data_IF_171106585622
#
_entry.id   IF_171106585622
#
_cell.length_a   1.000
_cell.length_b   1.000
_cell.length_c   1.000
_cell.angle_alpha   90.00
_cell.angle_beta   90.00
_cell.angle_gamma   90.00
#
_symmetry.space_group_name_H-M   'P 1'
#
loop_
_entity.id
_entity.type
_entity.pdbx_description
1 polymer ?
#
# COMPACT_ATOMS: atom_id res chain seq x y z
N UNK A 1 -19.00 -10.16 -10.07
CA UNK A 1 -20.47 -9.50 -9.71
C UNK A 1 -20.92 -9.74 -8.40
N UNK A 2 -21.17 -8.37 -7.88
CA UNK A 2 -21.51 -8.51 -6.76
C UNK A 2 -22.65 -7.09 -6.35
N UNK A 3 -23.40 -7.67 -6.00
CA UNK A 3 -24.43 -6.90 -5.64
C UNK A 3 -24.62 -6.68 -4.03
N UNK A 4 -24.89 -4.88 -3.94
CA UNK A 4 -25.53 -4.93 -2.55
C UNK A 4 -26.56 -4.25 -2.28
N UNK A 5 -27.34 -4.92 -1.39
CA UNK A 5 -28.70 -4.55 -1.06
C UNK A 5 -28.91 -4.22 0.54
N UNK A 6 -29.66 -2.72 0.44
CA UNK A 6 -29.57 -2.38 2.01
C UNK A 6 -31.12 -2.02 1.84
N UNK A 7 -31.45 -2.81 3.40
CA UNK A 7 -32.72 -2.55 3.36
C UNK A 7 -32.65 -1.46 4.41
N UNK A 8 -33.43 -0.53 3.87
CA UNK A 8 -34.13 0.42 4.59
C UNK A 8 -35.84 0.27 5.36
N UNK A 9 -35.40 0.51 6.66
CA UNK A 9 -37.05 0.39 7.41
C UNK A 9 -37.41 1.76 7.67
N UNK A 10 -38.42 2.60 7.76
CA UNK A 10 -38.97 3.73 7.78
C UNK A 10 -39.53 3.86 8.92
N UNK A 11 -39.70 4.47 9.86
CA UNK A 11 -41.26 4.23 10.76
C UNK A 11 -41.40 6.11 10.49
N UNK A 12 -42.62 5.91 10.61
CA UNK A 12 -43.38 7.40 10.15
C UNK A 12 -43.60 8.27 11.40
N UNK A 13 -43.68 9.67 11.20
CA UNK A 13 -43.94 10.52 12.53
C UNK A 13 -45.23 10.72 12.58
N UNK A 14 -46.13 10.82 13.88
CA UNK A 14 -47.47 12.23 13.67
C UNK A 14 -47.05 13.25 14.12
N UNK A 15 -48.30 14.17 13.79
CA UNK A 15 -47.66 15.45 13.54
C UNK A 15 -48.82 16.23 14.97
N UNK A 16 -47.79 17.22 15.45
CA UNK A 16 -47.92 18.44 16.92
C UNK A 16 -47.07 19.57 17.01
N UNK A 17 -47.44 20.72 16.66
CA UNK A 17 -46.91 21.71 17.25
C UNK A 17 -45.60 22.42 16.82
N UNK A 18 -45.73 24.10 16.27
CA UNK A 18 -44.69 24.56 16.24
C UNK A 18 -44.43 25.86 17.14
N UNK A 19 -44.12 26.74 16.98
CA UNK A 19 -42.31 26.80 17.55
C UNK A 19 -42.04 28.10 18.26
N UNK A 20 -40.82 28.10 18.98
CA UNK A 20 -40.20 29.27 19.31
C UNK A 20 -38.84 29.32 18.67
N UNK A 21 -38.62 30.40 17.42
CA UNK A 21 -37.53 30.84 16.89
C UNK A 21 -36.68 31.20 18.46
N UNK A 22 -35.35 29.84 17.95
CA UNK A 22 -33.87 29.87 18.38
C UNK A 22 -32.98 29.54 17.71
N UNK A 23 -31.36 30.19 17.22
CA UNK A 23 -30.72 30.49 16.53
C UNK A 23 -30.26 29.18 15.69
N UNK A 24 -30.62 29.32 14.09
CA UNK A 24 -29.77 28.26 13.47
C UNK A 24 -28.15 28.54 13.62
N UNK A 25 -27.79 27.56 14.95
CA UNK A 25 -26.00 27.20 14.15
C UNK A 25 -26.33 25.93 13.53
N UNK A 26 -26.02 26.14 12.68
CA UNK A 26 -26.05 25.06 11.42
C UNK A 26 -24.43 24.83 12.08
N UNK A 27 -24.23 23.37 12.58
CA UNK A 27 -22.86 22.79 12.77
C UNK A 27 -23.08 21.96 11.86
N UNK A 28 -22.47 22.36 10.29
CA UNK A 28 -22.55 20.95 9.64
C UNK A 28 -21.28 20.74 9.85
N UNK A 29 -20.82 19.07 10.33
CA UNK A 29 -19.80 18.53 10.52
C UNK A 29 -19.15 19.07 9.27
N UNK A 30 -18.14 19.78 9.20
CA UNK A 30 -16.96 19.85 8.26
C UNK A 30 -16.17 18.48 8.54
N UNK A 31 -16.52 17.40 7.73
CA UNK A 31 -15.98 16.40 8.33
C UNK A 31 -14.53 16.92 7.26
N UNK A 32 -13.93 17.17 8.20
CA UNK A 32 -12.27 17.13 7.66
C UNK A 32 -11.90 15.81 6.98
N UNK A 33 -11.67 15.79 5.82
CA UNK A 33 -10.86 14.49 5.47
C UNK A 33 -9.45 13.86 6.17
N UNK A 34 -10.23 13.49 6.96
CA UNK A 34 -8.91 13.06 7.77
C UNK A 34 -8.45 11.77 7.07
N UNK A 35 -7.70 11.87 6.09
CA UNK A 35 -7.15 11.25 4.97
C UNK A 35 -5.76 11.11 5.83
N UNK A 36 -5.85 9.92 6.31
CA UNK A 36 -5.10 9.39 7.32
C UNK A 36 -4.08 9.03 6.65
N UNK A 37 -2.97 9.31 6.60
CA UNK A 37 -1.54 9.65 6.11
C UNK A 37 -0.65 7.84 6.20
N UNK A 38 -1.10 7.02 5.14
CA UNK A 38 -0.89 5.55 5.42
C UNK A 38 0.66 5.77 5.21
N UNK A 39 1.58 5.32 6.08
CA UNK A 39 2.57 5.46 6.02
C UNK A 39 3.76 3.95 5.51
N UNK A 40 2.91 3.17 5.14
CA UNK A 40 2.79 1.82 4.78
C UNK A 40 1.87 1.10 4.38
N UNK A 41 2.60 0.25 3.35
CA UNK A 41 1.66 -0.76 2.42
C UNK A 41 2.35 -2.20 2.70
N UNK A 42 1.64 -2.87 2.37
CA UNK A 42 2.96 -4.38 2.68
C UNK A 42 1.15 -4.80 1.52
N UNK A 43 1.94 -5.50 0.11
CA UNK A 43 1.12 -6.21 -0.87
C UNK A 43 1.67 -7.95 -0.65
N UNK A 44 1.30 -8.75 -0.08
CA UNK A 44 1.68 -10.32 -0.25
C UNK A 44 1.24 -10.66 -1.70
N UNK A 45 2.22 -11.18 -2.44
CA UNK A 45 2.19 -12.35 -3.55
C UNK A 45 2.49 -13.46 -3.34
N UNK A 46 2.15 -14.32 -4.12
CA UNK A 46 2.85 -15.87 -4.02
C UNK A 46 3.26 -15.96 -5.76
N UNK A 47 4.31 -15.68 -5.69
CA UNK A 47 5.34 -16.58 -7.24
C UNK A 47 5.84 -17.53 -6.74
N UNK A 48 6.59 -18.15 -7.84
CA UNK A 48 7.61 -19.24 -7.93
C UNK A 48 8.94 -18.46 -7.84
N UNK A 49 9.88 -19.15 -6.96
CA UNK A 49 11.25 -18.56 -6.76
C UNK A 49 12.34 -19.82 -5.96
N UNK A 50 13.32 -19.70 -6.36
CA UNK A 50 14.31 -20.49 -6.55
C UNK A 50 13.79 -21.98 -6.74
N UNK A 51 12.81 -22.15 -7.34
CA UNK A 51 12.03 -23.57 -7.89
C UNK A 51 11.03 -23.70 -7.07
N UNK A 52 10.55 -22.86 -6.40
CA UNK A 52 9.35 -23.39 -5.34
C UNK A 52 8.40 -22.31 -5.18
N UNK A 53 7.27 -22.94 -5.03
CA UNK A 53 6.24 -22.08 -4.40
C UNK A 53 6.52 -20.98 -3.13
N UNK A 54 6.64 -19.72 -3.23
CA UNK A 54 6.72 -18.73 -2.01
C UNK A 54 6.26 -17.54 -1.89
N UNK A 55 5.57 -17.19 -0.47
CA UNK A 55 5.15 -16.02 -0.16
C UNK A 55 6.47 -14.59 -0.66
N UNK A 56 5.93 -13.80 -1.07
CA UNK A 56 6.92 -12.76 -1.62
C UNK A 56 6.20 -11.56 -0.85
N UNK A 57 6.66 -10.62 0.09
CA UNK A 57 5.79 -9.48 0.65
C UNK A 57 6.27 -8.40 0.15
N UNK A 58 5.79 -7.91 -0.29
CA UNK A 58 6.21 -6.32 -1.00
C UNK A 58 6.01 -5.06 -0.19
N UNK A 59 6.80 -4.72 0.66
CA UNK A 59 6.52 -3.73 1.78
C UNK A 59 7.24 -2.19 1.04
N UNK A 60 6.05 -1.39 0.60
CA UNK A 60 6.05 0.54 0.52
C UNK A 60 5.93 1.03 1.53
N UNK A 61 7.27 1.73 2.04
CA UNK A 61 6.80 2.61 3.07
C UNK A 61 7.31 4.05 2.57
N UNK A 62 6.62 4.71 3.44
CA UNK A 62 6.89 6.71 3.11
C UNK A 62 7.13 7.19 4.31
N UNK A 63 8.18 8.16 4.76
CA UNK A 63 8.25 8.81 5.99
C UNK A 63 8.74 10.48 5.03
N UNK A 64 8.72 11.07 6.11
CA UNK A 64 8.51 12.90 5.74
C UNK A 64 9.44 12.79 4.34
N UNK A 65 10.83 12.56 4.35
CA UNK A 65 11.55 12.14 2.94
C UNK A 65 11.87 11.68 2.15
N UNK A 66 11.45 10.08 2.12
CA UNK A 66 11.66 9.32 1.33
C UNK A 66 10.34 8.27 0.66
N UNK A 67 11.03 6.93 0.08
CA UNK A 67 9.81 6.30 -0.17
C UNK A 67 11.28 4.94 0.43
N UNK A 68 10.30 3.97 0.70
CA UNK A 68 11.36 2.27 0.82
C UNK A 68 10.49 1.30 -0.17
N UNK A 69 11.24 0.59 -0.31
CA UNK A 69 10.68 -0.67 -1.08
C UNK A 69 11.66 -1.93 -0.15
N UNK A 70 10.96 -2.67 0.26
CA UNK A 70 11.19 -3.79 0.95
C UNK A 70 10.74 -5.53 0.97
N UNK A 71 11.69 -5.77 0.04
CA UNK A 71 11.10 -6.96 -0.53
C UNK A 71 11.63 -8.90 0.55
N UNK A 72 10.44 -9.35 1.12
CA UNK A 72 10.80 -10.13 2.09
C UNK A 72 10.04 -11.76 1.10
N UNK A 73 11.00 -12.43 1.13
CA UNK A 73 10.57 -14.08 0.24
C UNK A 73 10.79 -14.66 1.26
N UNK A 74 9.82 -15.81 1.74
CA UNK A 74 9.90 -16.55 2.83
C UNK A 74 10.47 -17.81 2.16
N UNK A 75 10.86 -18.58 3.41
CA UNK A 75 11.82 -20.09 3.09
C UNK A 75 10.67 -21.08 2.99
N UNK A 76 10.80 -22.02 2.29
CA UNK A 76 10.05 -23.09 2.18
C UNK A 76 9.62 -24.16 3.51
N UNK A 77 11.13 -24.08 4.50
CA UNK A 77 10.81 -24.52 5.67
C UNK A 77 10.08 -23.89 7.00
N UNK A 78 9.44 -22.64 6.91
CA UNK A 78 8.71 -21.63 6.92
C UNK A 78 9.13 -21.02 8.61
N UNK A 79 10.62 -21.19 8.99
CA UNK A 79 11.12 -20.58 10.25
C UNK A 79 12.04 -19.42 9.77
N UNK A 80 12.24 -18.91 8.34
CA UNK A 80 12.81 -17.76 8.34
C UNK A 80 12.62 -17.40 6.54
N UNK A 81 12.80 -15.96 6.71
CA UNK A 81 12.93 -15.38 5.75
C UNK A 81 13.65 -14.66 5.11
N UNK A 82 14.04 -14.47 3.66
CA UNK A 82 14.95 -13.36 3.26
C UNK A 82 14.85 -12.01 3.00
N UNK A 83 15.33 -10.52 3.14
CA UNK A 83 14.95 -9.15 3.15
C UNK A 83 15.28 -8.58 2.21
N UNK A 84 14.99 -8.18 0.89
CA UNK A 84 15.90 -7.21 0.13
C UNK A 84 15.30 -6.10 0.15
N UNK A 85 16.53 -4.82 0.72
CA UNK A 85 15.73 -3.47 0.89
C UNK A 85 16.15 -2.58 0.23
N UNK A 86 15.69 -1.67 -0.31
CA UNK A 86 16.01 -0.73 -1.36
C UNK A 86 15.39 0.69 -0.73
N UNK A 87 16.36 1.50 -0.49
CA UNK A 87 15.96 2.80 -0.18
C UNK A 87 16.10 3.69 -1.11
N UNK A 88 15.04 4.61 -1.50
CA UNK A 88 14.36 5.61 -2.76
C UNK A 88 14.86 6.74 -1.95
N UNK A 89 15.82 7.43 -2.51
CA UNK A 89 16.18 8.54 -2.09
C UNK A 89 15.43 9.78 -2.77
N UNK A 90 15.41 10.94 -1.95
CA UNK A 90 14.47 12.17 -2.59
C UNK A 90 15.66 13.01 -3.41
N UNK A 91 17.05 12.87 -3.20
CA UNK A 91 17.92 13.56 -4.04
C UNK A 91 18.17 13.04 -5.79
N UNK A 92 18.33 13.89 -7.18
CA UNK A 92 19.31 13.95 -7.99
C UNK A 92 19.12 12.46 -8.81
N UNK A 93 17.91 11.53 -8.66
CA UNK A 93 18.00 10.12 -9.02
C UNK A 93 18.78 8.66 -8.25
N UNK A 94 19.23 8.94 -7.28
CA UNK A 94 20.00 7.71 -6.85
C UNK A 94 19.33 6.94 -6.15
N UNK A 95 19.20 5.74 -6.79
CA UNK A 95 18.46 4.32 -6.01
C UNK A 95 17.19 4.29 -7.04
N UNK A 96 16.39 5.33 -7.26
CA UNK A 96 15.26 5.21 -7.94
C UNK A 96 15.22 4.31 -9.35
N UNK A 97 16.03 3.63 -10.27
CA UNK A 97 16.47 2.47 -10.66
C UNK A 97 17.32 1.87 -10.32
N UNK A 98 17.51 0.00 -10.51
CA UNK A 98 18.70 -0.32 -10.06
C UNK A 98 18.11 -1.82 -10.29
N UNK A 99 19.21 -2.70 -9.79
CA UNK A 99 19.43 -3.73 -9.15
C UNK A 99 19.81 -4.38 -7.85
N UNK A 100 19.62 -5.67 -7.49
CA UNK A 100 20.55 -6.50 -6.19
C UNK A 100 20.26 -7.42 -6.15
N UNK A 101 20.76 -8.14 -6.30
CA UNK A 101 21.04 -9.88 -5.54
C UNK A 101 21.27 -10.09 -4.24
N UNK A 102 20.72 -10.88 -3.98
CA UNK A 102 20.77 -11.75 -2.96
C UNK A 102 20.37 -13.32 -2.75
N UNK A 103 20.70 -13.96 -2.21
CA UNK A 103 20.54 -15.64 -2.20
C UNK A 103 18.65 -15.94 -1.42
N UNK A 104 18.26 -16.79 -1.39
CA UNK A 104 17.21 -17.71 -1.06
C UNK A 104 16.81 -19.05 -1.45
N UNK A 105 17.81 -19.96 -0.40
CA UNK A 105 17.92 -21.27 -0.20
C UNK A 105 19.15 -21.39 -0.77
N UNK A 106 19.97 -21.07 -0.94
CA UNK A 106 21.05 -20.95 -1.75
C UNK A 106 21.15 -21.08 -3.10
N UNK A 107 19.86 -20.56 -3.64
CA UNK A 107 19.89 -19.87 -4.90
C UNK A 107 20.09 -18.47 -5.01
N UNK A 108 20.70 -18.23 -6.04
CA UNK A 108 20.81 -16.66 -6.59
C UNK A 108 18.97 -16.04 -7.18
N UNK A 109 19.10 -14.73 -6.36
CA UNK A 109 17.29 -13.63 -6.82
C UNK A 109 18.20 -12.61 -7.01
N UNK A 110 17.79 -12.33 -8.12
CA UNK A 110 17.86 -10.70 -8.73
C UNK A 110 16.51 -10.00 -8.62
N UNK A 111 16.67 -8.93 -7.61
CA UNK A 111 15.20 -8.25 -8.12
C UNK A 111 15.93 -7.01 -8.92
N UNK A 112 15.16 -6.59 -10.13
CA UNK A 112 15.39 -5.10 -10.90
C UNK A 112 13.76 -4.40 -10.43
N UNK A 113 14.30 -3.01 -10.21
CA UNK A 113 13.21 -1.99 -10.29
C UNK A 113 13.91 -0.36 -10.85
N UNK A 114 12.63 0.13 -11.27
CA UNK A 114 12.34 1.25 -12.10
C UNK A 114 11.12 2.02 -11.18
N UNK A 115 11.57 3.37 -10.40
CA UNK A 115 10.60 4.12 -9.68
C UNK A 115 10.91 5.38 -10.59
N UNK A 116 11.63 5.97 -11.44
CA UNK A 116 12.29 7.01 -11.92
C UNK A 116 11.15 7.96 -12.24
N UNK A 117 9.79 7.15 -12.91
CA UNK A 117 8.53 7.88 -13.38
C UNK A 117 7.40 7.76 -13.02
N UNK A 118 8.18 6.66 -11.41
CA UNK A 118 6.67 6.38 -10.74
C UNK A 118 5.24 7.58 -10.07
N UNK A 119 4.10 7.05 -9.89
CA UNK A 119 3.65 7.93 -9.35
C UNK A 119 3.41 7.76 -7.98
N UNK A 120 2.72 8.23 -7.44
CA UNK A 120 2.31 8.40 -5.75
C UNK A 120 0.60 8.55 -5.88
N UNK A 121 -0.14 7.95 -4.76
CA UNK A 121 -1.42 8.28 -4.83
C UNK A 121 -1.29 9.86 -3.34
N UNK A 122 -2.15 10.73 -3.57
CA UNK A 122 -2.30 12.04 -2.31
C UNK A 122 -2.57 11.44 -0.74
N UNK A 123 -1.20 10.88 -0.30
CA UNK A 123 -1.06 10.28 0.73
C UNK A 123 -0.81 8.95 0.94
N UNK A 124 -1.28 7.99 -0.02
CA UNK A 124 -0.08 6.37 0.09
C UNK A 124 1.78 6.89 -0.57
N UNK A 125 1.99 4.89 0.23
CA UNK A 125 3.14 4.84 0.19
C UNK A 125 3.85 4.20 -1.68
N UNK A 126 2.29 3.58 -1.91
CA UNK A 126 2.50 2.44 -2.69
C UNK A 126 2.56 3.32 -3.74
N UNK A 127 3.38 3.26 -5.33
CA UNK A 127 2.66 3.97 -6.83
C UNK A 127 2.07 3.16 -7.60
N UNK A 128 0.95 4.00 -7.83
CA UNK A 128 0.00 3.63 -8.66
C UNK A 128 0.10 3.07 -10.19
N UNK A 129 1.35 4.08 -10.69
CA UNK A 129 1.50 3.84 -12.29
C UNK A 129 3.20 3.92 -12.48
N UNK A 130 3.59 4.00 -13.73
CA UNK A 130 4.70 4.47 -14.16
C UNK A 130 6.17 3.60 -13.98
N UNK A 131 6.05 2.42 -12.66
CA UNK A 131 6.93 2.02 -12.01
C UNK A 131 7.05 0.59 -12.48
N UNK A 132 7.70 -0.10 -12.08
CA UNK A 132 8.18 -1.68 -12.14
C UNK A 132 8.67 -2.02 -11.08
N UNK A 133 8.58 -3.11 -10.79
CA UNK A 133 9.90 -4.29 -9.71
C UNK A 133 9.65 -5.98 -10.15
N UNK A 134 10.71 -5.73 -10.58
CA UNK A 134 10.48 -7.55 -11.12
C UNK A 134 11.76 -8.59 -10.30
N UNK A 135 11.46 -9.24 -10.12
CA UNK A 135 11.88 -10.60 -9.35
C UNK A 135 12.66 -12.02 -9.95
N UNK A 136 13.83 -12.10 -10.34
CA UNK A 136 13.94 -12.83 -11.14
C UNK A 136 14.87 -14.13 -10.47
N UNK A 137 14.48 -15.38 -10.63
CA UNK A 137 15.42 -16.59 -10.36
C UNK A 137 15.25 -17.70 -11.06
N UNK A 138 16.73 -18.47 -11.37
CA UNK A 138 16.39 -19.23 -11.91
C UNK A 138 15.34 -20.89 -11.59
#
# INVERSE_FOLDING_TARGET
MAFHLTFRSQSVPSPGQGPPLVERISEEPLALPNKSAQSTVTCIYQANVAGCWRNVSVLWCKNLMNHTLNLKVDSTGGEFSYTCKIDVKPWYFWNKKGYKSFEVDGHQVEVYWDLRSARFSSGGPEPVSDYYVAMVSE
#
